data_IF_717614753300
#
_entry.id   IF_717614753300
#
_cell.length_a   1.000
_cell.length_b   1.000
_cell.length_c   1.000
_cell.angle_alpha   90.00
_cell.angle_beta   90.00
_cell.angle_gamma   90.00
#
_symmetry.space_group_name_H-M   'P 1'
#
loop_
_entity.id
_entity.type
_entity.pdbx_description
1 polymer ?
#
# COMPACT_ATOMS: atom_id res chain seq x y z
N UNK A 1 36.09 -13.78 41.97
CA UNK A 1 35.16 -12.25 41.57
C UNK A 1 33.72 -12.92 40.76
N UNK A 2 33.35 -13.69 40.95
CA UNK A 2 31.83 -13.63 39.52
C UNK A 2 31.19 -12.55 39.53
N UNK A 3 31.03 -11.72 38.60
CA UNK A 3 30.24 -10.61 38.27
C UNK A 3 28.96 -11.14 38.36
N UNK A 4 27.85 -10.21 39.21
CA UNK A 4 26.54 -10.22 39.56
C UNK A 4 26.03 -10.57 38.42
N UNK A 5 24.93 -10.84 38.48
CA UNK A 5 23.55 -11.29 37.51
C UNK A 5 23.22 -9.84 36.68
N UNK A 6 23.16 -9.14 37.84
CA UNK A 6 21.84 -8.06 37.11
C UNK A 6 22.88 -7.37 36.37
N UNK A 7 24.10 -7.15 36.14
CA UNK A 7 25.23 -6.77 35.10
C UNK A 7 25.43 -7.41 33.71
N UNK A 8 24.44 -8.22 33.34
CA UNK A 8 23.78 -9.37 32.39
C UNK A 8 22.50 -8.38 31.98
N UNK A 9 21.58 -7.73 32.63
CA UNK A 9 19.91 -7.51 32.16
C UNK A 9 20.59 -6.04 31.88
N UNK A 10 21.54 -5.55 31.36
CA UNK A 10 21.92 -4.12 31.32
C UNK A 10 22.60 -3.84 29.80
N UNK A 11 22.68 -4.76 29.13
CA UNK A 11 23.10 -4.64 27.90
C UNK A 11 22.28 -3.86 26.96
N UNK A 12 22.44 -2.81 26.88
CA UNK A 12 22.02 -1.84 25.65
C UNK A 12 21.88 -3.15 24.45
N UNK A 13 20.88 -2.76 23.05
CA UNK A 13 21.24 -3.47 22.17
C UNK A 13 22.88 -2.78 21.54
N UNK A 14 23.88 -3.12 20.81
CA UNK A 14 24.57 -2.47 20.19
C UNK A 14 23.96 -1.55 19.58
N UNK A 15 24.57 -0.59 19.30
CA UNK A 15 24.38 1.13 18.27
C UNK A 15 23.79 -0.29 16.70
N UNK A 16 24.65 -0.80 16.51
CA UNK A 16 24.89 -1.64 15.21
C UNK A 16 23.50 -2.44 15.09
N UNK A 17 22.81 -2.94 15.80
CA UNK A 17 21.43 -3.67 15.84
C UNK A 17 20.18 -2.87 15.41
N UNK A 18 20.49 -1.48 16.56
CA UNK A 18 19.16 -0.37 15.90
C UNK A 18 19.22 -0.25 14.67
N UNK A 19 20.35 0.15 13.87
CA UNK A 19 20.82 0.57 12.47
C UNK A 19 20.27 -1.01 11.95
N UNK A 20 20.62 -2.05 11.86
CA UNK A 20 20.08 -2.91 11.33
C UNK A 20 18.49 -3.41 10.99
N UNK A 21 17.72 -2.93 12.42
CA UNK A 21 16.68 -2.96 12.48
C UNK A 21 15.76 -1.98 11.71
N UNK A 22 16.12 -0.99 11.56
CA UNK A 22 15.99 0.47 10.64
C UNK A 22 16.20 0.14 9.12
N UNK A 23 17.21 -0.96 8.85
CA UNK A 23 17.26 -1.14 7.25
C UNK A 23 16.41 -2.09 7.12
N UNK A 24 15.92 -3.23 8.26
CA UNK A 24 15.23 -4.33 7.64
C UNK A 24 13.70 -3.85 7.49
N UNK A 25 13.16 -3.05 7.96
CA UNK A 25 11.73 -2.41 8.56
C UNK A 25 11.45 -1.88 6.93
N UNK A 26 13.05 -0.67 7.07
CA UNK A 26 12.65 0.34 5.57
C UNK A 26 13.05 -0.37 4.34
N UNK A 27 13.67 -1.30 4.26
CA UNK A 27 14.15 -2.26 2.73
C UNK A 27 13.39 -2.04 1.66
N UNK A 28 12.20 -2.46 1.66
CA UNK A 28 11.70 -2.43 0.54
C UNK A 28 10.95 -1.67 0.30
N UNK A 29 10.42 -0.65 1.07
CA UNK A 29 10.21 1.44 0.94
C UNK A 29 11.53 1.81 0.34
N UNK A 30 12.65 1.50 0.48
CA UNK A 30 14.05 2.03 -0.30
C UNK A 30 13.87 1.82 -1.46
N UNK A 31 13.62 0.11 -1.53
CA UNK A 31 13.97 -0.37 -3.31
C UNK A 31 12.82 -0.02 -4.14
N UNK A 32 11.66 0.12 -3.73
CA UNK A 32 10.21 0.37 -4.61
C UNK A 32 10.29 2.27 -4.55
N UNK A 33 10.23 2.75 -3.48
CA UNK A 33 10.52 4.50 -3.63
C UNK A 33 11.81 4.60 -5.01
N UNK A 34 12.57 3.92 -4.33
CA UNK A 34 13.77 4.56 -5.22
C UNK A 34 13.80 4.52 -6.48
N UNK A 35 13.44 2.82 -7.17
CA UNK A 35 12.53 2.54 -8.33
C UNK A 35 11.72 3.36 -9.00
N UNK A 36 10.87 4.48 -8.23
CA UNK A 36 9.95 5.56 -8.66
C UNK A 36 10.42 6.55 -8.61
N UNK A 37 11.96 7.00 -8.32
CA UNK A 37 12.39 8.08 -8.07
C UNK A 37 11.66 9.17 -6.62
N UNK A 38 11.10 8.68 -5.80
CA UNK A 38 10.76 9.40 -4.77
C UNK A 38 11.78 9.16 -3.65
N UNK A 39 12.33 8.12 -3.43
CA UNK A 39 12.94 8.14 -2.18
C UNK A 39 14.00 9.30 -2.10
N UNK A 40 14.88 9.64 -3.10
CA UNK A 40 15.72 10.90 -2.83
C UNK A 40 15.01 11.89 -2.08
N UNK A 41 13.82 12.15 -2.43
CA UNK A 41 13.00 13.52 -2.24
C UNK A 41 12.53 13.83 -0.68
N UNK A 42 12.79 12.47 0.21
CA UNK A 42 12.52 11.87 1.35
C UNK A 42 13.47 11.69 2.69
N UNK A 43 15.07 11.90 1.73
CA UNK A 43 16.09 11.64 2.70
C UNK A 43 16.34 12.88 2.64
N UNK A 44 17.17 13.38 4.02
CA UNK A 44 17.54 14.81 4.88
C UNK A 44 19.08 14.74 3.93
N UNK A 45 20.05 14.01 3.31
CA UNK A 45 21.39 13.98 3.28
C UNK A 45 21.66 13.81 1.93
N UNK A 46 21.53 14.82 1.09
CA UNK A 46 21.08 13.91 -0.46
C UNK A 46 21.94 15.37 -1.30
N UNK A 47 23.17 15.16 -1.84
CA UNK A 47 23.89 15.87 -2.93
C UNK A 47 22.76 16.37 -3.91
N UNK A 48 22.92 17.35 -4.67
CA UNK A 48 22.29 17.72 -5.95
C UNK A 48 22.09 16.87 -7.12
N UNK A 49 23.38 15.93 -7.44
CA UNK A 49 23.05 15.14 -7.98
C UNK A 49 22.24 13.84 -7.84
N UNK A 50 21.89 14.03 -6.46
CA UNK A 50 21.00 12.22 -6.14
C UNK A 50 19.33 13.79 -6.48
N UNK A 51 19.10 14.75 -6.19
CA UNK A 51 17.92 15.08 -5.94
C UNK A 51 17.37 15.25 -8.05
N UNK A 52 18.49 15.68 -8.37
CA UNK A 52 18.39 15.63 -10.37
C UNK A 52 18.14 14.31 -10.69
N UNK A 53 18.92 13.22 -10.02
CA UNK A 53 18.84 11.67 -10.36
C UNK A 53 17.27 11.62 -10.27
N UNK A 54 16.44 12.01 -8.80
CA UNK A 54 15.19 12.20 -8.79
C UNK A 54 14.17 12.19 -9.15
N UNK A 55 14.72 13.61 -9.78
CA UNK A 55 13.57 14.39 -10.83
C UNK A 55 13.58 13.42 -11.96
N UNK A 56 14.56 13.36 -12.55
CA UNK A 56 14.76 12.31 -13.55
C UNK A 56 13.92 10.63 -13.59
N UNK A 57 14.55 10.05 -12.55
CA UNK A 57 13.44 8.76 -12.20
C UNK A 57 12.10 9.00 -12.01
N UNK A 58 11.20 9.42 -11.90
CA UNK A 58 10.43 10.00 -11.91
C UNK A 58 9.57 10.52 -12.71
N UNK A 59 10.41 11.42 -13.79
CA UNK A 59 9.94 12.16 -15.37
C UNK A 59 9.73 10.89 -15.97
N UNK A 60 10.69 9.50 -16.23
CA UNK A 60 11.21 8.20 -16.63
C UNK A 60 9.96 7.80 -16.31
N UNK A 61 9.61 7.59 -15.24
CA UNK A 61 8.03 6.65 -14.46
C UNK A 61 6.99 7.45 -15.43
N UNK A 62 6.68 8.68 -14.93
CA UNK A 62 5.50 9.11 -15.74
C UNK A 62 5.32 8.87 -17.22
N UNK A 63 6.82 9.10 -17.73
CA UNK A 63 6.58 8.89 -19.36
C UNK A 63 6.68 6.82 -19.46
N UNK A 64 6.66 6.42 -18.85
CA UNK A 64 6.45 4.78 -19.04
C UNK A 64 5.02 4.69 -19.23
N UNK A 65 4.73 5.23 -18.06
CA UNK A 65 2.81 5.72 -18.13
C UNK A 65 2.24 6.53 -19.15
N UNK A 66 2.78 7.31 -19.65
CA UNK A 66 2.32 7.80 -20.56
C UNK A 66 2.59 7.13 -22.26
N UNK A 67 3.82 5.97 -22.28
CA UNK A 67 3.72 5.09 -23.24
C UNK A 67 2.83 4.41 -23.55
N UNK A 68 2.12 3.88 -22.28
CA UNK A 68 0.91 2.97 -22.93
C UNK A 68 -0.63 3.56 -22.98
N UNK A 69 -0.52 4.71 -21.90
CA UNK A 69 -2.20 6.05 -21.82
C UNK A 69 -2.52 6.55 -23.40
N UNK A 70 -0.99 7.07 -23.58
CA UNK A 70 -1.37 7.96 -25.32
C UNK A 70 -1.29 6.89 -26.21
N UNK A 71 -1.35 5.83 -25.99
CA UNK A 71 -1.72 5.20 -27.28
C UNK A 71 -2.96 4.78 -27.61
N UNK A 72 -3.71 4.25 -26.10
CA UNK A 72 -4.44 3.34 -26.08
C UNK A 72 -5.57 4.70 -26.16
N UNK A 73 -5.40 5.99 -25.07
CA UNK A 73 -6.34 6.62 -25.32
C UNK A 73 -6.97 7.31 -26.96
N UNK A 74 -5.49 7.64 -28.05
CA UNK A 74 -5.77 7.52 -29.62
C UNK A 74 -6.32 6.64 -30.01
N UNK A 75 -5.98 5.89 -29.80
CA UNK A 75 -7.31 4.55 -30.15
C UNK A 75 -8.75 4.43 -30.12
N UNK A 76 -8.81 4.19 -28.66
CA UNK A 76 -10.22 4.75 -28.26
C UNK A 76 -10.76 6.29 -29.24
N UNK A 77 -10.14 7.14 -28.94
CA UNK A 77 -11.19 8.57 -30.10
C UNK A 77 -11.28 7.80 -31.71
N UNK A 78 -9.97 7.68 -31.83
CA UNK A 78 -10.15 7.55 -33.15
C UNK A 78 -10.60 6.47 -33.99
N UNK A 79 -10.02 4.97 -33.31
CA UNK A 79 -10.10 4.06 -34.02
C UNK A 79 -11.91 3.37 -34.15
N UNK A 80 -11.77 3.49 -32.45
CA UNK A 80 -13.19 3.11 -32.33
C UNK A 80 -14.14 3.93 -32.40
N UNK A 81 -15.43 3.33 -32.99
CA UNK A 81 -16.82 3.82 -33.58
C UNK A 81 -17.99 4.04 -32.79
N UNK A 82 -18.00 2.85 -31.90
CA UNK A 82 -19.17 2.41 -31.04
C UNK A 82 -18.44 2.77 -29.58
N UNK A 83 -19.86 3.22 -28.96
CA UNK A 83 -19.55 3.87 -27.91
C UNK A 83 -19.46 2.47 -26.95
N UNK A 84 -19.96 1.56 -27.20
CA UNK A 84 -19.65 -0.05 -26.17
C UNK A 84 -18.14 -0.29 -26.39
N UNK A 85 -17.44 -0.60 -27.49
CA UNK A 85 -16.35 -0.33 -27.66
C UNK A 85 -15.36 0.42 -26.69
N UNK A 86 -15.74 1.74 -27.12
CA UNK A 86 -14.75 2.79 -26.56
C UNK A 86 -14.98 2.77 -24.71
N UNK A 87 -15.89 2.24 -24.36
CA UNK A 87 -16.40 1.94 -22.94
C UNK A 87 -15.12 0.96 -22.34
N UNK A 88 -14.37 0.11 -23.06
CA UNK A 88 -13.58 -0.79 -22.77
C UNK A 88 -12.50 -0.50 -22.25
N UNK A 89 -11.74 0.48 -23.01
CA UNK A 89 -10.73 1.05 -22.76
C UNK A 89 -10.86 1.77 -21.35
N UNK A 90 -12.36 2.32 -20.78
CA UNK A 90 -12.10 3.02 -19.82
C UNK A 90 -10.96 2.33 -18.50
N UNK A 91 -10.75 1.07 -18.32
CA UNK A 91 -10.25 0.27 -17.19
C UNK A 91 -9.33 0.57 -17.53
N UNK A 92 -8.02 -0.23 -18.44
CA UNK A 92 -7.13 0.20 -18.49
C UNK A 92 -6.28 1.81 -18.73
N UNK A 93 -6.71 2.85 -18.84
CA UNK A 93 -7.09 3.98 -19.00
C UNK A 93 -7.03 5.03 -17.48
N UNK A 94 -8.10 4.54 -16.57
CA UNK A 94 -8.31 4.44 -15.71
C UNK A 94 -7.11 4.24 -14.57
N UNK A 95 -6.72 3.04 -14.39
CA UNK A 95 -6.21 2.22 -14.22
C UNK A 95 -4.31 3.37 -14.20
N UNK A 96 -3.89 3.65 -15.40
CA UNK A 96 -2.73 4.11 -16.05
C UNK A 96 -2.95 6.08 -15.34
N UNK A 97 -4.51 6.38 -15.31
CA UNK A 97 -4.43 7.56 -14.33
C UNK A 97 -4.45 7.48 -12.92
N UNK A 98 -4.65 6.38 -12.49
CA UNK A 98 -4.25 6.13 -11.03
C UNK A 98 -3.22 6.05 -10.56
N UNK A 99 -2.22 5.16 -11.44
CA UNK A 99 -0.99 5.22 -10.96
C UNK A 99 -0.64 6.58 -10.92
N UNK A 100 -0.67 7.50 -12.16
CA UNK A 100 0.41 8.64 -12.45
C UNK A 100 -0.24 9.26 -11.35
N UNK A 101 -2.28 9.67 -10.70
CA UNK A 101 -2.11 10.12 -9.96
C UNK A 101 -1.49 10.03 -8.11
N UNK A 102 -1.14 8.55 -8.21
CA UNK A 102 -0.43 8.24 -6.83
C UNK A 102 1.20 8.96 -6.68
N UNK A 103 1.38 8.69 -8.09
CA UNK A 103 3.07 9.31 -7.70
C UNK A 103 3.05 10.71 -7.79
N UNK A 104 1.97 11.50 -8.18
CA UNK A 104 2.12 13.02 -7.92
C UNK A 104 1.56 13.00 -6.62
N UNK A 105 0.90 12.39 -5.72
CA UNK A 105 0.40 12.76 -4.71
C UNK A 105 1.38 12.27 -3.70
N UNK A 106 2.28 11.18 -3.68
CA UNK A 106 3.28 10.57 -2.77
C UNK A 106 4.40 12.04 -2.90
N UNK A 107 5.04 12.42 -4.05
CA UNK A 107 5.68 13.42 -4.27
C UNK A 107 5.13 14.43 -3.68
N UNK A 108 3.94 14.71 -3.75
CA UNK A 108 3.12 16.21 -3.17
C UNK A 108 3.12 15.89 -1.50
N UNK A 109 3.24 14.78 -0.91
CA UNK A 109 3.09 14.44 0.71
C UNK A 109 4.39 13.93 0.95
N UNK A 110 5.82 14.12 -0.03
CA UNK A 110 6.93 13.79 0.67
C UNK A 110 7.63 14.18 1.71
N UNK A 111 7.18 15.77 1.95
CA UNK A 111 7.61 16.17 3.43
C UNK A 111 6.58 15.45 4.64
N UNK A 112 5.59 14.76 4.38
CA UNK A 112 5.29 14.62 5.67
C UNK A 112 5.47 13.07 5.96
N UNK A 113 5.80 12.00 4.95
CA UNK A 113 6.69 10.87 4.29
C UNK A 113 7.99 10.90 5.05
N UNK A 114 8.51 11.72 5.10
CA UNK A 114 9.45 11.84 5.55
C UNK A 114 9.81 12.69 7.30
N UNK A 115 9.08 12.63 7.54
CA UNK A 115 8.35 12.85 8.90
C UNK A 115 7.85 11.71 9.69
N UNK A 116 7.11 11.19 8.95
CA UNK A 116 6.99 9.31 9.28
C UNK A 116 8.23 8.64 9.44
N UNK A 117 8.76 8.01 7.84
CA UNK A 117 10.35 7.35 8.30
C UNK A 117 10.86 8.43 9.29
N UNK A 118 11.30 9.44 9.78
CA UNK A 118 12.17 10.31 10.80
C UNK A 118 11.72 9.49 12.24
N UNK A 119 10.26 9.22 12.33
CA UNK A 119 9.40 9.22 13.43
C UNK A 119 9.89 7.56 13.90
N UNK A 120 9.85 6.75 12.49
CA UNK A 120 10.14 5.31 12.75
C UNK A 120 11.36 5.41 13.36
N UNK A 121 12.50 5.66 12.46
CA UNK A 121 14.29 5.56 13.06
C UNK A 121 14.07 6.25 14.14
N UNK A 122 13.81 7.44 14.73
CA UNK A 122 13.43 7.65 16.29
C UNK A 122 12.79 6.79 16.76
N UNK A 123 12.12 5.80 16.96
CA UNK A 123 11.48 4.86 17.62
C UNK A 123 12.34 3.82 17.89
N UNK A 124 12.85 3.67 16.70
CA UNK A 124 13.95 1.95 16.77
C UNK A 124 15.22 2.39 18.00
N UNK A 125 15.96 3.63 17.84
CA UNK A 125 17.05 4.63 18.42
C UNK A 125 16.59 4.83 20.09
N UNK A 126 15.09 4.60 19.92
CA UNK A 126 14.87 4.77 21.41
C UNK A 126 14.09 3.51 22.43
N UNK A 127 14.46 2.61 21.68
CA UNK A 127 14.14 0.90 21.83
C UNK A 127 15.24 0.67 23.04
N UNK A 128 15.11 0.39 24.15
CA UNK A 128 16.30 -0.50 24.65
C UNK A 128 15.87 -1.76 25.57
N UNK A 129 14.76 -1.73 25.69
CA UNK A 129 14.62 -3.63 26.29
C UNK A 129 14.38 -4.54 25.01
N UNK A 130 14.96 -5.59 25.06
CA UNK A 130 14.47 -6.61 24.68
C UNK A 130 13.20 -7.03 24.37
N UNK A 131 12.38 -6.93 24.82
CA UNK A 131 10.80 -7.57 24.37
C UNK A 131 9.87 -6.61 24.14
N UNK A 132 10.51 -5.41 24.24
CA UNK A 132 9.98 -4.34 23.35
C UNK A 132 10.58 -4.17 21.66
N UNK A 133 11.99 -4.69 21.52
CA UNK A 133 12.33 -4.65 20.58
C UNK A 133 11.91 -5.88 19.37
N UNK A 134 11.27 -7.21 20.64
CA UNK A 134 11.28 -8.38 19.66
C UNK A 134 9.79 -8.49 19.30
N UNK A 135 8.70 -7.01 20.28
CA UNK A 135 6.92 -7.10 20.12
C UNK A 135 7.13 -5.79 18.68
N UNK A 136 7.95 -4.84 18.22
CA UNK A 136 8.60 -4.48 17.19
C UNK A 136 8.90 -5.00 15.85
N UNK A 137 10.11 -5.90 16.28
CA UNK A 137 10.24 -7.11 14.86
C UNK A 137 9.52 -7.80 14.00
N UNK A 138 8.48 -8.39 15.41
CA UNK A 138 7.22 -9.12 15.01
C UNK A 138 6.11 -8.31 14.09
N UNK A 139 6.02 -7.35 14.56
CA UNK A 139 5.18 -6.07 13.37
C UNK A 139 5.41 -5.84 12.63
N UNK A 140 6.97 -5.59 11.75
CA UNK A 140 7.99 -5.21 11.07
C UNK A 140 7.76 -6.62 10.23
N UNK A 141 7.61 -8.01 10.58
CA UNK A 141 7.19 -9.28 9.74
C UNK A 141 6.00 -9.21 9.36
N UNK A 142 4.84 -8.74 9.72
CA UNK A 142 3.95 -8.58 9.54
C UNK A 142 3.83 -7.25 8.37
N UNK A 143 4.00 -6.08 8.52
CA UNK A 143 3.69 -5.46 7.59
C UNK A 143 4.81 -5.33 6.11
N UNK A 144 6.00 -6.17 6.46
CA UNK A 144 6.74 -6.96 4.88
C UNK A 144 5.91 -7.96 4.69
N UNK A 145 5.29 -8.69 5.42
CA UNK A 145 4.54 -10.03 4.53
C UNK A 145 2.89 -9.65 3.56
N UNK A 146 2.81 -8.25 4.47
CA UNK A 146 1.56 -7.48 3.56
C UNK A 146 1.91 -6.99 2.51
N UNK A 147 3.39 -6.37 2.59
CA UNK A 147 4.30 -5.58 1.50
C UNK A 147 4.36 -6.91 0.10
N UNK A 148 4.73 -7.91 0.39
CA UNK A 148 5.40 -9.12 -0.61
C UNK A 148 3.98 -9.70 -0.94
N UNK A 149 2.95 -9.68 -0.45
CA UNK A 149 2.01 -10.56 -0.81
C UNK A 149 1.17 -9.41 -1.80
N UNK A 150 0.72 -8.45 -1.75
CA UNK A 150 0.50 -7.46 -2.57
C UNK A 150 1.42 -7.04 -4.03
N UNK A 151 2.69 -7.70 -3.60
CA UNK A 151 3.71 -7.29 -5.03
C UNK A 151 3.73 -8.58 -5.90
N UNK A 152 3.22 -9.73 -5.01
CA UNK A 152 2.81 -11.43 -5.61
C UNK A 152 1.66 -11.08 -6.85
N UNK A 153 0.63 -10.85 -5.57
CA UNK A 153 -0.57 -10.68 -6.44
C UNK A 153 -0.72 -9.08 -7.58
N UNK A 154 0.12 -8.76 -7.60
CA UNK A 154 -0.01 -7.31 -8.85
C UNK A 154 0.61 -7.72 -9.51
N UNK A 155 1.92 -8.19 -9.43
CA UNK A 155 2.61 -8.39 -10.58
C UNK A 155 2.53 -10.40 -11.26
N UNK A 156 1.80 -11.09 -10.38
CA UNK A 156 1.79 -12.39 -10.86
C UNK A 156 0.03 -12.29 -12.07
N UNK A 157 -0.66 -10.75 -11.24
CA UNK A 157 -1.82 -10.10 -12.69
C UNK A 157 -1.19 -9.97 -13.70
N UNK A 158 -0.25 -9.04 -13.72
CA UNK A 158 0.28 -8.15 -14.74
C UNK A 158 0.99 -9.11 -15.36
N UNK A 159 2.05 -10.20 -15.24
CA UNK A 159 2.94 -10.85 -16.42
C UNK A 159 1.49 -11.52 -16.76
N UNK A 160 0.44 -12.05 -16.31
CA UNK A 160 -0.63 -12.54 -16.62
C UNK A 160 -0.93 -12.29 -17.74
N UNK A 161 -1.85 -11.09 -17.54
CA UNK A 161 -2.52 -9.95 -18.51
C UNK A 161 -1.40 -9.73 -19.59
N UNK A 162 -0.30 -9.08 -19.66
CA UNK A 162 0.43 -8.46 -20.13
C UNK A 162 1.49 -9.63 -21.23
N UNK A 163 1.98 -10.84 -20.75
CA UNK A 163 2.71 -11.26 -21.63
C UNK A 163 2.04 -12.67 -22.02
N UNK A 164 0.97 -13.59 -20.58
CA UNK A 164 0.48 -14.84 -21.16
C UNK A 164 -0.45 -14.83 -21.76
N UNK A 165 -1.42 -13.53 -21.76
CA UNK A 165 -2.27 -14.15 -22.29
C UNK A 165 -2.32 -13.51 -23.77
N UNK A 166 -1.79 -12.69 -24.25
CA UNK A 166 -1.31 -12.36 -25.68
C UNK A 166 -0.42 -13.32 -26.66
N UNK A 167 0.69 -14.46 -25.89
CA UNK A 167 1.31 -14.93 -26.38
C UNK A 167 0.59 -16.06 -27.05
N UNK A 168 -0.27 -16.47 -25.40
CA UNK A 168 -1.31 -17.86 -26.06
C UNK A 168 -2.60 -17.74 -26.74
N UNK A 169 -3.07 -16.29 -26.86
CA UNK A 169 -3.95 -16.09 -27.82
C UNK A 169 -3.80 -16.40 -29.27
N UNK A 170 -4.91 -17.36 -29.88
CA UNK A 170 -4.92 -17.71 -31.36
C UNK A 170 -4.32 -16.71 -31.77
N UNK A 171 -3.66 -16.42 -33.17
CA UNK A 171 -3.30 -15.53 -33.85
C UNK A 171 -3.97 -15.28 -34.74
N UNK A 172 -4.44 -14.01 -34.83
CA UNK A 172 -5.88 -14.12 -36.01
C UNK A 172 -5.22 -13.43 -37.74
N UNK A 173 -5.78 -14.03 -38.63
CA UNK A 173 -5.30 -13.72 -40.03
C UNK A 173 -6.20 -12.74 -40.27
N UNK A 174 -5.78 -11.54 -41.21
CA UNK A 174 -6.32 -10.21 -41.45
C UNK A 174 -6.86 -10.34 -42.85
N UNK A 175 -8.00 -9.42 -43.35
CA UNK A 175 -8.50 -9.36 -44.30
C UNK A 175 -7.16 -9.67 -45.60
N UNK A 176 -6.08 -9.33 -45.66
CA UNK A 176 -4.60 -9.58 -46.47
C UNK A 176 -3.77 -11.05 -46.39
N UNK A 177 -4.59 -11.67 -45.53
CA UNK A 177 -4.05 -13.09 -45.66
C UNK A 177 -2.63 -12.81 -44.40
N UNK A 178 -2.79 -12.01 -43.64
CA UNK A 178 -1.32 -11.44 -42.63
C UNK A 178 -1.57 -11.97 -41.36
N UNK A 179 -1.12 -12.59 -40.80
CA UNK A 179 -1.05 -13.29 -39.38
C UNK A 179 -0.61 -12.15 -38.22
N UNK A 180 -1.57 -11.83 -37.66
CA UNK A 180 -2.01 -10.58 -36.64
C UNK A 180 -1.35 -11.46 -35.43
N UNK A 181 -0.13 -10.78 -35.09
CA UNK A 181 0.70 -10.88 -33.51
C UNK A 181 -0.11 -9.99 -32.49
N UNK A 182 -1.03 -10.14 -31.51
CA UNK A 182 -1.76 -9.66 -31.18
C UNK A 182 -0.53 -8.95 -29.63
N UNK A 183 -1.01 -7.56 -29.50
CA UNK A 183 -0.47 -6.70 -27.92
C UNK A 183 -1.23 -7.12 -27.32
N UNK A 184 -0.78 -6.64 -25.71
CA UNK A 184 -1.95 -6.92 -24.96
C UNK A 184 -3.03 -5.19 -24.55
N UNK A 185 -2.40 -4.25 -25.64
CA UNK A 185 -3.43 -3.24 -25.69
C UNK A 185 -2.85 -2.42 -27.50
N UNK A 186 -4.05 -1.78 -27.82
CA UNK A 186 -4.04 -1.66 -29.43
C UNK A 186 -3.60 -0.36 -29.43
N UNK A 187 -3.43 0.55 -30.62
CA UNK A 187 -2.79 1.85 -30.54
C UNK A 187 -1.54 2.11 -31.03
N UNK A 188 -0.57 0.97 -31.32
CA UNK A 188 0.40 1.69 -31.53
C UNK A 188 1.12 1.79 -32.69
N UNK A 189 -0.07 1.00 -33.52
CA UNK A 189 -0.28 0.67 -35.19
C UNK A 189 -0.39 2.13 -35.98
N UNK A 190 -0.55 3.27 -35.05
CA UNK A 190 -0.75 4.92 -35.31
C UNK A 190 0.56 5.57 -35.67
N UNK A 191 1.60 5.06 -35.08
CA UNK A 191 3.13 5.37 -35.15
C UNK A 191 3.78 4.83 -35.55
N UNK A 192 4.08 3.71 -35.45
CA UNK A 192 5.08 2.71 -36.10
C UNK A 192 4.25 1.44 -36.56
N UNK A 193 4.49 0.64 -37.57
CA UNK A 193 4.31 -0.71 -37.90
C UNK A 193 4.03 -1.86 -36.92
N UNK A 194 3.46 -2.33 -35.94
CA UNK A 194 3.64 -2.81 -35.09
C UNK A 194 4.07 -3.86 -35.02
N UNK A 195 3.38 -4.45 -36.33
CA UNK A 195 3.26 -5.85 -36.23
C UNK A 195 4.71 -6.34 -37.49
N UNK A 196 5.58 -5.59 -37.75
CA UNK A 196 6.69 -5.83 -38.87
C UNK A 196 7.93 -5.52 -37.73
N UNK A 197 8.65 -7.23 -38.33
CA UNK A 197 9.66 -7.62 -37.17
C UNK A 197 10.92 -6.48 -37.41
N UNK A 198 11.85 -5.88 -36.94
CA UNK A 198 11.99 -6.19 -35.07
C UNK A 198 10.82 -5.11 -34.19
N UNK A 199 9.88 -4.08 -35.04
CA UNK A 199 9.34 -3.73 -34.21
C UNK A 199 8.05 -3.83 -33.17
N UNK A 200 7.36 -5.35 -33.42
CA UNK A 200 6.70 -5.86 -32.67
C UNK A 200 7.45 -6.59 -31.34
N UNK A 201 8.47 -6.77 -31.90
CA UNK A 201 9.27 -7.51 -30.43
C UNK A 201 10.06 -6.33 -29.53
N UNK A 202 10.40 -5.19 -30.21
CA UNK A 202 10.50 -4.15 -29.45
C UNK A 202 9.41 -3.18 -28.80
N UNK A 203 8.02 -3.21 -29.40
CA UNK A 203 7.12 -2.98 -28.83
C UNK A 203 6.65 -3.76 -27.55
N UNK A 204 6.70 -4.94 -27.73
CA UNK A 204 6.21 -5.94 -26.72
C UNK A 204 7.04 -5.61 -25.72
N UNK A 205 8.92 -5.61 -25.81
CA UNK A 205 9.09 -5.67 -24.64
C UNK A 205 8.92 -4.25 -23.45
N UNK A 206 9.08 -2.98 -24.29
CA UNK A 206 8.86 -2.10 -23.72
C UNK A 206 7.59 -1.87 -23.39
N UNK A 207 6.60 -2.52 -23.89
CA UNK A 207 4.91 -2.86 -23.24
C UNK A 207 5.43 -3.38 -21.98
N UNK A 208 5.67 -4.22 -21.90
CA UNK A 208 5.67 -5.17 -20.46
C UNK A 208 6.71 -4.19 -19.24
N UNK A 209 8.12 -3.52 -19.91
CA UNK A 209 8.41 -3.14 -18.87
C UNK A 209 7.77 -1.48 -18.52
N UNK A 210 6.72 -1.38 -19.52
CA UNK A 210 6.15 0.08 -19.18
C UNK A 210 4.94 -0.43 -17.80
N UNK A 211 4.44 -1.86 -18.27
CA UNK A 211 3.55 -2.02 -17.43
C UNK A 211 3.60 -2.45 -16.04
N UNK A 212 5.36 -3.17 -15.67
CA UNK A 212 5.41 -3.25 -14.58
C UNK A 212 5.63 -2.24 -13.60
N UNK A 213 6.38 -1.10 -14.66
CA UNK A 213 6.50 0.15 -13.50
C UNK A 213 4.89 1.00 -12.87
N UNK A 214 3.83 0.10 -13.20
CA UNK A 214 2.56 0.89 -13.10
C UNK A 214 2.53 0.02 -11.78
N UNK A 215 2.36 -1.46 -11.59
CA UNK A 215 2.42 -2.40 -10.58
C UNK A 215 3.39 -2.32 -9.32
N UNK A 216 4.88 -1.47 -9.74
CA UNK A 216 5.73 -1.11 -8.83
C UNK A 216 4.68 0.27 -7.96
N UNK A 217 4.44 1.12 -9.03
CA UNK A 217 3.68 2.19 -7.96
C UNK A 217 2.90 1.72 -7.49
N UNK A 218 1.67 0.93 -7.66
CA UNK A 218 0.61 0.59 -7.09
C UNK A 218 1.23 -0.12 -5.33
N UNK A 219 2.60 -1.33 -5.90
CA UNK A 219 3.18 -2.10 -4.69
C UNK A 219 3.71 -1.39 -3.73
N UNK A 220 4.31 0.05 -4.21
CA UNK A 220 5.23 0.88 -3.68
C UNK A 220 3.88 1.64 -2.65
N UNK A 221 2.86 2.06 -2.96
CA UNK A 221 1.82 2.96 -2.11
C UNK A 221 1.24 1.77 -1.20
N UNK A 222 0.90 0.56 -1.57
CA UNK A 222 0.83 -0.04 -0.58
C UNK A 222 2.09 -0.40 0.87
N UNK A 223 2.84 -0.58 0.21
CA UNK A 223 3.77 -0.97 0.83
C UNK A 223 4.49 0.26 2.56
N UNK A 224 4.32 1.80 1.85
CA UNK A 224 4.23 2.50 2.84
C UNK A 224 2.77 2.63 3.97
N UNK A 225 2.04 2.09 3.20
CA UNK A 225 0.85 1.96 4.13
C UNK A 225 1.02 0.97 5.54
N UNK A 226 1.13 -0.38 4.65
CA UNK A 226 1.80 -1.19 5.33
C UNK A 226 2.77 -1.11 6.89
N UNK A 227 4.32 -0.40 6.44
CA UNK A 227 5.43 -0.34 7.02
C UNK A 227 4.56 0.99 8.17
N UNK A 228 3.89 1.72 7.78
CA UNK A 228 3.44 2.82 9.20
C UNK A 228 2.74 2.03 9.72
N UNK A 229 1.55 1.61 8.98
CA UNK A 229 0.64 0.92 10.08
C UNK A 229 1.23 -0.41 10.82
N UNK A 230 1.83 -1.12 9.94
CA UNK A 230 3.03 -2.03 11.36
C UNK A 230 3.68 -1.67 12.22
N UNK A 231 4.28 -0.50 11.99
CA UNK A 231 5.04 0.40 13.02
C UNK A 231 4.06 0.61 14.31
N UNK A 232 2.83 1.18 13.84
CA UNK A 232 1.79 1.56 14.59
C UNK A 232 1.67 0.14 15.64
N UNK A 233 1.02 -0.61 15.23
CA UNK A 233 1.25 -2.17 15.98
C UNK A 233 2.23 -2.57 16.90
N UNK A 234 3.80 -2.23 16.31
CA UNK A 234 4.95 -2.55 17.49
C UNK A 234 4.50 -1.59 18.47
N UNK A 235 4.36 -0.20 18.02
CA UNK A 235 4.25 0.75 19.39
C UNK A 235 2.96 0.12 20.34
N UNK A 236 1.95 0.24 20.06
CA UNK A 236 0.85 -0.63 20.51
C UNK A 236 1.33 -1.54 21.56
N UNK A 237 2.13 -2.74 20.86
CA UNK A 237 2.59 -3.70 21.78
C UNK A 237 3.53 -3.21 22.54
N UNK A 238 4.31 -2.17 22.34
CA UNK A 238 5.50 -2.01 23.44
C UNK A 238 4.65 -0.94 24.24
N UNK A 239 3.34 -0.45 24.19
CA UNK A 239 2.50 0.07 25.57
C UNK A 239 2.04 -1.23 25.86
N UNK A 240 1.55 -2.26 25.89
CA UNK A 240 0.67 -3.33 26.12
C UNK A 240 1.72 -3.48 27.00
N UNK A 241 3.18 -3.95 26.76
CA UNK A 241 4.25 -4.60 27.69
C UNK A 241 4.40 -3.63 28.59
N UNK A 242 4.61 -2.32 28.58
CA UNK A 242 4.71 -1.38 29.31
C UNK A 242 3.48 -1.56 30.67
N UNK A 243 2.38 -1.07 30.22
CA UNK A 243 1.16 -1.77 31.16
C UNK A 243 1.30 -2.93 31.91
N UNK A 244 1.69 -3.71 31.12
CA UNK A 244 1.70 -5.63 31.89
C UNK A 244 2.67 -4.95 33.07
N UNK A 245 3.74 -4.67 33.26
CA UNK A 245 5.11 -3.90 33.70
C UNK A 245 4.44 -3.44 34.97
N UNK A 246 3.37 -2.28 34.67
CA UNK A 246 3.16 -1.39 35.27
C UNK A 246 2.40 -2.15 36.53
N UNK A 247 1.76 -2.80 36.27
CA UNK A 247 0.52 -3.95 36.87
C UNK A 247 1.09 -4.99 37.93
N UNK A 248 2.89 -5.39 37.73
CA UNK A 248 3.44 -6.48 38.22
C UNK A 248 3.99 -5.31 39.46
N UNK A 249 4.27 -4.20 39.26
CA UNK A 249 5.01 -3.30 40.15
C UNK A 249 4.14 -3.35 41.85
N UNK A 250 4.77 -4.41 42.47
CA UNK A 250 3.85 -4.59 43.74
C UNK A 250 4.26 -3.41 44.76
N UNK A 251 4.85 -2.43 44.56
CA UNK A 251 5.41 -1.81 46.12
C UNK A 251 6.38 -0.72 45.32
N UNK A 252 6.80 -0.30 44.36
CA UNK A 252 7.47 0.23 43.39
C UNK A 252 7.30 1.89 44.16
N UNK A 253 8.39 3.12 44.65
CA UNK A 253 8.49 4.56 45.55
C UNK A 253 7.64 4.68 44.42
N UNK A 254 6.30 5.70 44.81
CA UNK A 254 4.94 6.36 43.88
C UNK A 254 5.52 6.75 42.89
N UNK A 255 6.70 7.77 42.78
CA UNK A 255 7.74 8.64 42.19
C UNK A 255 7.83 7.98 40.66
N UNK A 256 8.21 6.42 40.82
CA UNK A 256 8.74 5.49 39.56
C UNK A 256 7.56 5.35 38.86
N UNK A 257 6.33 4.59 39.29
CA UNK A 257 4.92 4.35 38.74
C UNK A 257 4.52 5.61 37.97
N UNK A 258 4.60 7.15 38.86
CA UNK A 258 4.21 8.01 38.09
C UNK A 258 5.13 8.46 36.96
N UNK A 259 6.27 7.90 36.83
CA UNK A 259 6.97 8.14 35.35
C UNK A 259 6.93 6.81 34.27
N UNK A 260 7.03 6.02 35.14
CA UNK A 260 6.04 4.82 33.83
C UNK A 260 4.63 5.05 33.37
N UNK A 261 3.87 5.65 33.99
CA UNK A 261 2.39 5.89 33.38
C UNK A 261 2.69 7.27 32.69
N UNK A 262 3.72 8.46 32.69
CA UNK A 262 4.14 9.36 32.13
C UNK A 262 4.32 9.18 30.96
N UNK A 263 5.35 7.93 30.84
CA UNK A 263 5.78 7.32 29.42
C UNK A 263 4.95 6.68 28.65
N UNK A 264 3.94 5.80 29.00
CA UNK A 264 3.22 5.28 28.67
C UNK A 264 2.02 6.54 27.95
N UNK A 265 1.80 7.24 28.36
CA UNK A 265 1.03 8.46 28.08
C UNK A 265 1.58 9.25 27.21
N UNK A 266 2.78 9.20 27.10
CA UNK A 266 3.96 10.19 26.19
C UNK A 266 3.75 9.42 24.73
N UNK A 267 3.98 7.92 24.98
CA UNK A 267 3.68 6.81 23.67
C UNK A 267 2.23 6.95 23.23
N UNK A 268 1.29 6.79 23.87
CA UNK A 268 0.12 7.28 23.20
C UNK A 268 -0.13 7.89 22.21
N UNK A 269 0.06 9.09 23.02
CA UNK A 269 0.39 10.63 22.30
C UNK A 269 0.95 10.56 20.97
N UNK A 270 2.15 9.94 21.31
CA UNK A 270 2.94 10.17 19.95
C UNK A 270 2.55 8.95 18.60
N UNK A 271 1.88 8.10 18.65
CA UNK A 271 1.40 7.25 18.49
C UNK A 271 -0.40 7.51 17.62
N UNK A 272 -0.82 8.52 18.39
CA UNK A 272 -2.35 9.11 17.88
C UNK A 272 -1.82 10.15 17.22
N UNK A 273 -0.67 11.51 16.86
CA UNK A 273 0.07 12.05 16.23
C UNK A 273 0.55 11.47 14.83
N UNK A 274 1.31 10.19 14.94
CA UNK A 274 1.74 9.12 13.76
C UNK A 274 0.75 9.28 12.83
N UNK A 275 -0.58 8.61 13.82
CA UNK A 275 -1.73 7.55 12.99
C UNK A 275 -2.40 9.27 12.18
N UNK A 276 -2.58 10.43 12.50
CA UNK A 276 -3.14 11.54 12.00
C UNK A 276 -2.04 12.05 10.44
N UNK A 277 -0.45 11.76 10.98
CA UNK A 277 -0.01 11.78 9.85
C UNK A 277 0.03 10.71 8.91
N UNK A 278 -0.25 9.64 8.73
CA UNK A 278 -0.35 8.52 8.00
C UNK A 278 -2.07 8.63 7.35
N UNK A 279 -2.87 8.93 8.01
CA UNK A 279 -4.36 9.57 7.84
C UNK A 279 -3.99 10.58 6.41
N UNK A 280 -3.28 11.75 6.49
CA UNK A 280 -2.93 13.11 5.85
C UNK A 280 -2.45 12.65 5.08
N UNK A 281 -1.66 11.28 4.43
CA UNK A 281 -0.67 11.05 3.44
C UNK A 281 -2.01 10.01 2.38
N UNK A 282 -2.43 9.37 3.36
CA UNK A 282 -3.21 8.30 2.85
C UNK A 282 -4.38 8.58 2.00
N UNK A 283 -5.00 9.98 2.77
CA UNK A 283 -6.46 10.28 2.20
C UNK A 283 -6.75 10.23 0.85
N UNK A 284 -5.86 11.10 -0.10
CA UNK A 284 -6.20 10.83 -1.62
C UNK A 284 -5.72 10.12 -2.31
N UNK A 285 -4.57 9.52 -1.85
CA UNK A 285 -4.02 7.64 -2.48
C UNK A 285 -5.34 7.16 -2.45
N UNK A 286 -5.50 6.65 -1.40
CA UNK A 286 -7.05 5.82 -0.77
C UNK A 286 -7.75 6.13 -1.08
N UNK A 287 -8.41 7.39 -1.69
CA UNK A 287 -9.42 7.78 -3.12
C UNK A 287 -9.34 7.46 -3.68
N UNK A 288 -8.37 7.74 -4.63
CA UNK A 288 -7.64 7.45 -5.80
C UNK A 288 -8.19 5.94 -6.50
N UNK A 289 -7.26 5.09 -5.34
CA UNK A 289 -7.15 3.63 -5.35
C UNK A 289 -8.89 3.04 -5.38
N UNK A 290 -9.58 3.27 -4.40
CA UNK A 290 -11.27 3.40 -4.21
C UNK A 290 -11.77 2.87 -5.54
N UNK A 291 -12.32 4.56 -5.90
CA UNK A 291 -12.74 5.02 -7.09
C UNK A 291 -12.99 4.12 -8.10
N UNK A 292 -10.90 4.28 -8.14
CA UNK A 292 -10.67 4.19 -9.62
C UNK A 292 -10.38 2.30 -10.12
N UNK A 293 -10.60 1.67 -8.88
CA UNK A 293 -9.88 -0.10 -8.92
C UNK A 293 -11.44 0.02 -8.77
N UNK A 294 -12.27 0.41 -8.18
CA UNK A 294 -14.51 -0.44 -8.63
C UNK A 294 -14.16 0.08 -9.95
N UNK A 295 -14.27 0.88 -10.36
CA UNK A 295 -14.12 1.21 -11.75
C UNK A 295 -13.31 -0.30 -12.73
N UNK A 296 -12.31 -0.29 -12.71
CA UNK A 296 -11.38 -1.19 -13.09
C UNK A 296 -12.23 -2.40 -12.44
N UNK A 297 -12.14 -2.61 -11.82
CA UNK A 297 -13.45 -4.06 -11.53
C UNK A 297 -14.11 -4.26 -12.33
N UNK A 298 -15.35 -3.59 -11.91
CA UNK A 298 -16.59 -3.74 -12.88
C UNK A 298 -15.97 -3.79 -14.31
N UNK A 299 -15.03 -3.31 -14.87
CA UNK A 299 -15.16 -3.07 -16.53
C UNK A 299 -14.56 -4.58 -16.15
N UNK A 300 -13.50 -5.45 -15.91
CA UNK A 300 -13.24 -6.47 -15.80
C UNK A 300 -13.88 -7.90 -15.64
N UNK A 301 -15.02 -7.59 -14.69
CA UNK A 301 -16.58 -8.32 -14.67
C UNK A 301 -17.16 -8.42 -16.05
N UNK A 302 -17.34 -7.28 -16.51
CA UNK A 302 -17.76 -7.50 -17.88
C UNK A 302 -17.55 -7.88 -18.73
N UNK A 303 -15.84 -7.85 -19.58
CA UNK A 303 -15.34 -8.59 -19.80
C UNK A 303 -15.26 -9.92 -19.51
N UNK A 304 -15.10 -10.50 -18.38
CA UNK A 304 -15.40 -11.77 -17.96
C UNK A 304 -16.85 -12.52 -18.64
N UNK A 305 -17.61 -11.53 -17.98
CA UNK A 305 -18.73 -12.48 -18.74
C UNK A 305 -19.30 -12.08 -20.69
N UNK A 306 -18.47 -11.41 -20.79
CA UNK A 306 -18.35 -11.47 -22.26
C UNK A 306 -17.37 -11.98 -23.44
N UNK A 307 -16.02 -12.41 -22.81
CA UNK A 307 -14.99 -13.39 -23.04
C UNK A 307 -16.44 -14.88 -22.62
N UNK A 308 -16.71 -14.82 -21.69
CA UNK A 308 -17.25 -16.16 -21.12
C UNK A 308 -18.28 -16.38 -22.53
N UNK A 309 -19.32 -15.69 -22.85
CA UNK A 309 -20.42 -15.97 -23.96
C UNK A 309 -19.36 -16.61 -25.24
N UNK A 310 -18.40 -16.04 -25.49
CA UNK A 310 -17.30 -16.63 -26.86
C UNK A 310 -16.61 -17.38 -26.70
N UNK A 311 -16.47 -18.33 -25.22
CA UNK A 311 -16.19 -19.38 -25.22
C UNK A 311 -14.77 -19.42 -25.34
N UNK A 312 -13.97 -17.96 -25.26
CA UNK A 312 -12.41 -18.22 -25.69
C UNK A 312 -11.43 -18.67 -23.89
N UNK A 313 -11.11 -19.51 -23.22
CA UNK A 313 -11.12 -19.80 -22.25
C UNK A 313 -9.46 -19.59 -21.63
N UNK A 314 -8.55 -18.80 -22.54
CA UNK A 314 -7.39 -18.29 -22.45
C UNK A 314 -8.12 -16.91 -21.70
N UNK A 315 -8.84 -15.99 -22.47
CA UNK A 315 -9.10 -14.33 -22.07
C UNK A 315 -9.82 -14.60 -20.85
N UNK A 316 -10.69 -15.83 -20.47
CA UNK A 316 -11.34 -15.86 -19.01
C UNK A 316 -10.58 -15.89 -18.43
N UNK A 317 -9.78 -17.20 -18.39
CA UNK A 317 -8.99 -17.21 -17.07
C UNK A 317 -8.02 -15.93 -16.73
N UNK A 318 -6.99 -14.82 -18.22
CA UNK A 318 -6.60 -13.94 -17.88
C UNK A 318 -7.67 -12.95 -17.08
N UNK A 319 -8.25 -12.31 -17.73
CA UNK A 319 -9.86 -11.70 -16.92
C UNK A 319 -10.04 -11.80 -15.52
N UNK A 320 -10.20 -13.18 -14.87
CA UNK A 320 -10.34 -13.73 -14.13
C UNK A 320 -9.28 -13.39 -13.16
N UNK A 321 -8.20 -13.86 -12.94
CA UNK A 321 -6.57 -13.35 -12.56
C UNK A 321 -6.32 -12.12 -12.28
N UNK A 322 -6.48 -11.50 -13.18
CA UNK A 322 -6.20 -9.50 -12.97
C UNK A 322 -7.63 -9.02 -12.19
N UNK A 323 -8.81 -9.42 -12.62
CA UNK A 323 -9.78 -8.73 -11.45
C UNK A 323 -9.81 -9.37 -9.67
N UNK A 324 -9.18 -10.87 -9.58
CA UNK A 324 -8.41 -11.21 -8.54
C UNK A 324 -7.49 -10.83 -8.01
N UNK A 325 -6.32 -10.05 -9.01
CA UNK A 325 -5.42 -9.16 -8.48
C UNK A 325 -5.85 -7.46 -7.41
N UNK A 326 -6.64 -6.93 -8.69
CA UNK A 326 -7.24 -5.67 -8.74
C UNK A 326 -8.10 -5.86 -7.24
N UNK A 327 -9.02 -6.48 -6.97
CA UNK A 327 -9.97 -6.94 -5.89
C UNK A 327 -8.92 -7.45 -4.75
N UNK A 328 -8.00 -8.18 -4.76
CA UNK A 328 -7.15 -8.47 -3.07
C UNK A 328 -6.54 -6.69 -3.75
N UNK A 329 -5.67 -5.95 -3.82
CA UNK A 329 -5.41 -4.68 -4.06
C UNK A 329 -6.14 -3.99 -2.90
N UNK A 330 -7.44 -4.06 -3.70
CA UNK A 330 -8.49 -2.81 -2.59
C UNK A 330 -8.90 -3.89 -1.10
N UNK A 331 -8.90 -5.21 -0.75
CA UNK A 331 -9.05 -5.69 0.21
C UNK A 331 -7.33 -5.66 1.06
N UNK A 332 -6.72 -5.35 0.94
CA UNK A 332 -4.92 -5.45 1.48
C UNK A 332 -5.22 -3.80 2.46
N UNK A 333 -5.93 -2.56 1.27
CA UNK A 333 -5.97 -1.91 1.91
C UNK A 333 -6.48 -1.39 2.84
N UNK A 334 -7.97 -1.67 2.86
CA UNK A 334 -8.56 -1.90 3.92
C UNK A 334 -8.96 -2.96 5.41
N UNK A 335 -7.82 -3.62 4.89
CA UNK A 335 -6.97 -4.67 5.93
C UNK A 335 -6.32 -3.83 6.55
N UNK A 336 -5.47 -3.37 6.25
CA UNK A 336 -4.00 -2.19 6.89
C UNK A 336 -5.07 -1.42 7.52
N UNK A 337 -5.95 -0.95 7.21
CA UNK A 337 -6.86 0.57 7.69
C UNK A 337 -7.70 -0.45 9.36
N UNK A 338 -8.54 -1.88 8.88
CA UNK A 338 -8.70 -2.29 9.88
C UNK A 338 -7.93 -2.41 11.12
N UNK A 339 -6.57 -3.05 10.63
CA UNK A 339 -5.24 -3.10 11.61
C UNK A 339 -5.27 -2.02 12.01
N UNK A 340 -5.00 -0.50 11.39
CA UNK A 340 -4.26 0.49 12.13
C UNK A 340 -5.69 0.74 13.54
N UNK A 341 -6.84 0.19 12.89
CA UNK A 341 -8.31 0.81 13.43
C UNK A 341 -8.21 -0.27 14.98
N UNK A 342 -8.29 -1.63 14.99
CA UNK A 342 -7.92 -2.35 15.71
C UNK A 342 -6.85 -2.05 16.58
N UNK A 343 -5.56 -2.01 16.61
CA UNK A 343 -4.09 -1.21 17.22
C UNK A 343 -4.72 -0.03 17.93
N UNK A 344 -4.77 1.08 17.34
CA UNK A 344 -5.80 2.02 18.08
C UNK A 344 -6.77 1.86 19.32
N UNK A 345 -7.79 1.09 19.02
CA UNK A 345 -8.74 0.76 20.12
C UNK A 345 -8.12 -0.18 21.10
N UNK A 346 -7.87 -1.26 21.19
CA UNK A 346 -6.49 -2.12 21.89
C UNK A 346 -5.99 -1.51 23.04
N UNK A 347 -5.50 -0.26 23.18
CA UNK A 347 -4.69 0.31 23.48
C UNK A 347 -5.44 0.70 24.86
N UNK A 348 -6.89 1.46 24.65
CA UNK A 348 -7.63 1.68 25.81
C UNK A 348 -8.37 0.22 26.69
N UNK A 349 -8.45 -0.48 25.77
CA UNK A 349 -8.83 -2.24 26.42
C UNK A 349 -7.97 -2.88 27.43
N UNK A 350 -7.02 -2.79 26.96
CA UNK A 350 -5.42 -2.66 28.11
C UNK A 350 -5.17 -2.10 29.39
N UNK A 351 -5.31 -0.24 29.04
CA UNK A 351 -5.69 0.40 29.76
C UNK A 351 -6.75 0.01 31.34
N UNK A 352 -7.80 0.05 30.57
CA UNK A 352 -9.12 -0.69 31.15
C UNK A 352 -8.89 -1.86 31.54
N UNK A 353 -8.18 -2.91 32.03
CA UNK A 353 -7.94 -4.09 32.43
C UNK A 353 -7.17 -3.89 33.25
N UNK A 354 -6.27 -2.64 33.25
CA UNK A 354 -5.14 -2.71 34.65
C UNK A 354 -6.21 -2.83 36.23
N UNK A 355 -5.50 -3.05 36.79
CA UNK A 355 -5.85 -2.71 38.38
C UNK A 355 -5.84 -1.64 39.41
N UNK A 356 -6.34 -0.60 38.29
CA UNK A 356 -6.83 0.94 38.96
C UNK A 356 -6.83 1.09 40.08
N UNK A 357 -7.62 0.21 40.77
CA UNK A 357 -7.94 0.44 42.58
C UNK A 357 -6.68 0.33 43.36
N UNK A 358 -5.55 -0.35 42.47
CA UNK A 358 -3.72 -0.10 43.23
C UNK A 358 -3.17 1.04 42.97
N UNK A 359 -4.00 1.89 41.77
CA UNK A 359 -3.01 2.77 41.18
C UNK A 359 -3.51 4.40 41.66
N UNK A 360 -2.25 5.32 42.11
CA UNK A 360 -2.77 6.31 43.11
C UNK A 360 -3.51 7.34 42.43
N UNK A 361 -4.53 8.03 42.60
CA UNK A 361 -5.65 8.76 42.31
C UNK A 361 -5.09 9.66 40.93
N UNK A 362 -3.93 10.37 41.00
CA UNK A 362 -3.08 11.18 40.07
C UNK A 362 -3.13 10.22 38.39
N UNK A 363 -2.56 9.11 38.89
CA UNK A 363 -2.35 8.31 37.60
C UNK A 363 -3.18 7.33 36.67
N UNK A 364 -4.20 7.24 37.94
CA UNK A 364 -5.89 6.87 37.47
C UNK A 364 -6.47 7.34 36.62
N UNK A 365 -6.19 9.13 36.76
CA UNK A 365 -6.67 10.06 36.02
C UNK A 365 -5.95 10.53 34.53
N UNK A 366 -4.61 9.90 34.85
CA UNK A 366 -3.78 9.78 33.11
C UNK A 366 -4.09 8.61 32.38
N UNK A 367 -4.56 7.64 33.19
CA UNK A 367 -5.14 6.03 32.33
C UNK A 367 -6.32 6.76 31.87
N UNK A 368 -7.36 7.09 32.38
CA UNK A 368 -8.60 7.91 32.05
C UNK A 368 -8.69 8.65 30.80
N UNK A 369 -7.69 9.24 31.18
CA UNK A 369 -7.29 10.23 29.75
C UNK A 369 -7.18 9.34 27.83
N UNK A 370 -6.11 8.32 28.49
CA UNK A 370 -5.96 6.79 27.20
C UNK A 370 -7.21 5.97 26.64
N UNK A 371 -8.08 5.87 27.84
CA UNK A 371 -9.06 4.90 27.60
C UNK A 371 -10.20 5.86 26.85
N UNK A 372 -10.26 7.06 27.24
CA UNK A 372 -11.27 8.42 26.66
C UNK A 372 -10.72 8.80 24.95
N UNK A 373 -9.35 8.45 24.92
CA UNK A 373 -9.17 9.05 23.26
C UNK A 373 -9.10 7.81 22.94
N UNK A 374 -8.92 6.29 23.31
CA UNK A 374 -8.97 5.52 22.54
C UNK A 374 -10.38 5.00 21.99
N UNK A 375 -11.31 5.39 22.68
CA UNK A 375 -13.10 5.66 22.00
C UNK A 375 -13.21 6.33 20.85
N UNK A 376 -12.41 7.09 20.55
CA UNK A 376 -12.31 7.93 19.33
C UNK A 376 -11.40 7.36 18.18
N UNK A 377 -11.67 5.80 17.53
CA UNK A 377 -10.99 4.59 16.63
C UNK A 377 -10.33 5.98 15.68
N UNK A 378 -8.88 6.00 15.27
CA UNK A 378 -8.33 6.46 14.34
C UNK A 378 -8.38 5.72 12.80
N UNK A 379 -9.34 6.32 12.01
CA UNK A 379 -9.38 5.27 10.82
C UNK A 379 -8.67 6.36 9.91
N UNK A 380 -8.09 5.12 8.69
CA UNK A 380 -7.54 5.64 7.57
C UNK A 380 -8.72 6.06 6.94
N UNK A 381 -8.82 7.18 6.17
CA UNK A 381 -10.01 7.64 5.38
C UNK A 381 -9.81 7.96 3.90
N UNK A 382 -10.49 7.27 3.06
CA UNK A 382 -10.76 7.45 1.44
C UNK A 382 -11.44 8.91 1.38
N UNK A 383 -10.79 9.95 0.95
CA UNK A 383 -11.35 11.22 0.26
C UNK A 383 -12.30 11.80 1.52
N UNK A 384 -11.90 11.11 3.02
CA UNK A 384 -12.91 11.82 3.99
C UNK A 384 -13.65 11.19 3.89
N UNK A 385 -14.49 10.34 2.76
CA UNK A 385 -15.79 9.95 2.56
C UNK A 385 -15.90 8.55 3.37
N UNK A 386 -14.89 7.50 2.79
CA UNK A 386 -14.92 6.44 3.38
C UNK A 386 -14.08 5.35 4.04
N UNK A 387 -14.83 5.14 5.56
CA UNK A 387 -13.51 4.55 6.40
C UNK A 387 -13.05 3.56 5.70
N UNK A 388 -11.66 2.87 5.95
CA UNK A 388 -10.99 1.91 5.02
C UNK A 388 -11.46 0.84 6.01
N UNK A 389 -11.82 -0.53 6.01
CA UNK A 389 -12.72 -1.49 6.83
C UNK A 389 -12.89 -2.20 5.92
N UNK A 390 -12.73 -3.48 6.43
CA UNK A 390 -13.06 -5.50 5.28
C UNK A 390 -14.48 -4.86 5.73
N UNK A 391 -15.24 -4.09 6.19
CA UNK A 391 -16.92 -4.30 5.93
C UNK A 391 -16.56 -2.89 4.32
N UNK A 392 -16.11 -1.88 4.55
CA UNK A 392 -16.34 -1.08 3.52
C UNK A 392 -15.52 -1.83 1.68
N UNK A 393 -14.79 -2.55 2.07
CA UNK A 393 -14.25 -3.52 0.93
C UNK A 393 -15.54 -4.66 0.81
N UNK A 394 -16.25 -5.40 1.48
CA UNK A 394 -17.49 -6.07 0.45
C UNK A 394 -18.86 -4.68 0.09
N UNK A 395 -18.38 -3.20 0.48
CA UNK A 395 -19.59 -2.25 0.07
C UNK A 395 -18.99 -2.17 -1.11
N UNK A 396 -17.45 -1.98 -1.88
CA UNK A 396 -17.35 -1.93 -3.13
C UNK A 396 -17.31 -3.18 -3.79
N UNK A 397 -17.21 -4.42 -3.52
CA UNK A 397 -17.63 -5.06 -3.88
C UNK A 397 -18.70 -5.53 -4.43
N UNK A 398 -19.71 -5.17 -3.67
CA UNK A 398 -21.46 -5.18 -4.27
C UNK A 398 -21.55 -3.88 -5.09
N UNK A 399 -20.83 -2.82 -5.02
CA UNK A 399 -21.39 -1.93 -6.02
C UNK A 399 -20.46 -1.96 -7.54
N UNK A 400 -19.55 -2.73 -7.21
CA UNK A 400 -19.15 -2.95 -8.42
C UNK A 400 -19.80 -4.01 -9.42
N UNK A 401 -20.28 -4.84 -8.60
CA UNK A 401 -21.47 -5.88 -9.55
C UNK A 401 -22.62 -5.32 -9.61
N UNK A 402 -23.19 -4.59 -9.02
CA UNK A 402 -24.84 -3.52 -9.06
C UNK A 402 -23.96 -3.06 -10.37
N UNK A 403 -23.08 -2.26 -10.42
CA UNK A 403 -22.94 -1.33 -12.10
C UNK A 403 -22.35 -2.33 -13.24
N UNK A 404 -22.24 -3.78 -12.74
CA UNK A 404 -21.92 -4.58 -13.64
C UNK A 404 -23.32 -4.95 -14.48
N UNK A 405 -24.37 -5.22 -13.71
CA UNK A 405 -25.40 -5.09 -13.84
C UNK A 405 -26.20 -3.88 -14.29
N UNK A 406 -25.81 -2.97 -14.06
CA UNK A 406 -26.28 -1.79 -14.78
C UNK A 406 -25.62 -1.44 -16.43
N UNK A 407 -24.60 -1.98 -16.44
CA UNK A 407 -23.55 -1.86 -17.87
C UNK A 407 -23.97 -3.60 -18.48
N UNK A 408 -24.69 -4.63 -17.85
CA UNK A 408 -25.01 -5.34 -18.90
C UNK A 408 -26.42 -5.18 -19.40
N UNK A 409 -27.69 -4.69 -18.80
CA UNK A 409 -28.58 -4.14 -19.01
C UNK A 409 -28.26 -3.13 -20.16
N UNK A 410 -27.62 -2.31 -19.94
CA UNK A 410 -27.23 -1.56 -21.14
C UNK A 410 -27.08 -1.48 -22.49
N UNK A 411 -25.97 -2.68 -22.14
CA UNK A 411 -25.40 -3.53 -23.24
C UNK A 411 -26.14 -4.65 -23.97
N UNK A 412 -27.20 -5.34 -23.57
CA UNK A 412 -28.66 -5.80 -23.62
C UNK A 412 -28.92 -5.02 -25.22
#
# INVERSE_FOLDING_TARGET
>A
MTPEPWKQALQFPPIHQHEANINYELQYTRWLLTALGVWPMITNDVTRRAKISSILLVGLSLLAIAFILVPITVFMFVKMKTLRTRLGFIGPIGFRISNMCKIIMMMYRSGVIRECISQVKSDWSAVTIRDDEDAMVQSVILGRSLTIVCGIFMLSGGVFFHIIMPLLKPRKVNAFNVTIRPHAYPGYDFFVDSQATPAYEIIFSAHFLCATSGYVVVTASCNLAAVFVSHISGQVQVIKLKLARVQQDDGGKAGDLSRQIASIVKSHVRILKFSDKIKMVFREICLVEVVLSTIVICWLEFYCITEWKNSATISIVGYCVILGSFSFNVFIYCYIGQILTDQCESVGQMAYMIDWHRIPPRNVLSLSMIISMARYPRHITAGGMINLTIRSFGDVMKTSVAYLNVLTAVAA
#
